data_IF_076844581515
#
_entry.id   IF_076844581515
#
_cell.length_a   1.000
_cell.length_b   1.000
_cell.length_c   1.000
_cell.angle_alpha   90.00
_cell.angle_beta   90.00
_cell.angle_gamma   90.00
#
_symmetry.space_group_name_H-M   'P 1'
#
loop_
_entity.id
_entity.type
_entity.pdbx_description
1 polymer ?
#
# COMPACT_ATOMS: atom_id res chain seq x y z
N UNK A 1 24.87 5.24 -13.14
CA UNK A 1 25.51 5.37 -14.33
C UNK A 1 25.03 5.21 -15.57
N UNK A 2 24.58 4.12 -16.11
CA UNK A 2 23.98 4.46 -17.44
C UNK A 2 22.48 4.32 -17.45
N UNK A 3 21.83 4.37 -16.22
CA UNK A 3 20.32 4.74 -16.13
C UNK A 3 20.74 6.81 -16.10
N UNK A 4 21.84 7.11 -15.60
CA UNK A 4 22.05 8.17 -14.72
C UNK A 4 22.45 9.50 -16.50
N UNK A 5 23.20 8.34 -17.04
CA UNK A 5 23.57 8.83 -19.00
C UNK A 5 22.13 8.98 -19.23
N UNK A 6 20.89 7.65 -19.79
CA UNK A 6 20.42 7.94 -20.56
C UNK A 6 18.84 8.44 -19.97
N UNK A 7 19.03 9.19 -18.63
CA UNK A 7 17.74 9.93 -18.40
C UNK A 7 17.77 11.28 -17.75
N UNK A 8 19.06 11.69 -18.38
CA UNK A 8 19.24 13.48 -18.43
C UNK A 8 19.19 13.75 -17.45
N UNK A 9 19.46 13.60 -16.36
CA UNK A 9 19.03 13.60 -14.79
C UNK A 9 17.04 14.57 -14.57
N UNK A 10 16.67 13.82 -15.77
CA UNK A 10 15.21 13.97 -16.00
C UNK A 10 14.39 13.71 -14.98
N UNK A 11 14.62 12.96 -14.00
CA UNK A 11 13.17 12.54 -12.79
C UNK A 11 14.60 12.34 -11.51
N UNK A 12 14.23 12.60 -10.35
CA UNK A 12 14.76 12.18 -9.53
C UNK A 12 13.93 10.54 -8.31
N UNK A 13 14.82 9.95 -8.19
CA UNK A 13 14.18 8.30 -7.95
C UNK A 13 13.55 8.47 -6.59
N UNK A 14 14.56 9.66 -5.59
CA UNK A 14 14.56 10.09 -4.08
C UNK A 14 14.93 11.20 -4.24
N UNK A 15 14.92 12.51 -3.61
CA UNK A 15 14.73 13.26 -3.17
C UNK A 15 16.51 13.10 -2.12
N UNK A 16 17.03 12.31 -1.68
CA UNK A 16 18.29 11.89 -0.52
C UNK A 16 18.86 11.52 -1.78
N UNK A 17 18.80 10.67 -2.66
CA UNK A 17 19.63 10.31 -3.92
C UNK A 17 20.14 11.19 -4.65
N UNK A 18 21.50 11.67 -4.70
CA UNK A 18 22.12 13.06 -5.97
C UNK A 18 22.96 12.38 -6.85
N UNK A 19 22.50 12.39 -7.79
CA UNK A 19 22.80 11.83 -9.43
C UNK A 19 24.36 12.08 -9.67
N UNK A 20 24.89 11.92 -8.70
CA UNK A 20 26.89 12.08 -8.82
C UNK A 20 27.30 10.22 -8.58
N UNK A 21 28.68 10.07 -9.50
CA UNK A 21 29.12 8.98 -8.74
C UNK A 21 29.80 9.23 -7.12
N UNK A 22 30.02 8.39 -6.92
CA UNK A 22 30.59 8.26 -5.42
C UNK A 22 29.46 7.95 -3.99
N UNK A 23 30.34 7.42 -3.17
CA UNK A 23 29.30 7.37 -2.08
C UNK A 23 28.57 8.03 -1.37
N UNK A 24 26.77 8.06 -1.26
CA UNK A 24 26.37 8.71 -0.54
C UNK A 24 25.67 8.34 0.73
N UNK A 25 25.36 9.11 1.61
CA UNK A 25 25.12 8.51 2.89
C UNK A 25 23.20 9.22 2.78
N UNK A 26 22.66 8.35 3.54
CA UNK A 26 21.11 8.44 4.32
C UNK A 26 21.23 9.66 5.17
N UNK A 27 20.13 10.60 5.39
CA UNK A 27 19.99 11.47 6.03
C UNK A 27 20.01 10.81 7.38
N UNK A 28 20.11 11.67 8.60
CA UNK A 28 20.71 10.94 9.92
C UNK A 28 19.47 10.65 10.70
N UNK A 29 18.07 10.75 10.31
CA UNK A 29 16.95 10.06 10.75
C UNK A 29 16.01 8.93 9.82
N UNK A 30 16.64 8.59 8.49
CA UNK A 30 16.48 7.78 8.07
C UNK A 30 17.29 6.54 7.71
N UNK A 31 17.21 5.18 8.14
CA UNK A 31 17.93 4.01 8.00
C UNK A 31 18.36 3.84 6.87
N UNK A 32 17.34 3.94 5.61
CA UNK A 32 17.63 3.51 4.28
C UNK A 32 17.24 4.79 3.50
N UNK A 33 17.62 5.11 2.13
CA UNK A 33 16.81 5.99 0.98
C UNK A 33 15.62 5.65 0.77
N UNK A 34 14.61 6.15 0.38
CA UNK A 34 13.14 6.21 0.46
C UNK A 34 13.39 5.02 -0.56
N UNK A 35 13.45 5.45 -1.77
CA UNK A 35 13.45 4.12 -2.59
C UNK A 35 14.17 2.56 -2.66
N UNK A 36 15.01 2.76 -1.08
CA UNK A 36 15.40 1.03 -0.82
C UNK A 36 13.86 0.82 0.49
N UNK A 37 13.65 2.19 1.14
CA UNK A 37 12.63 1.69 1.76
C UNK A 37 11.28 1.09 1.23
N UNK A 38 10.92 1.55 -0.12
CA UNK A 38 9.69 1.07 -0.55
C UNK A 38 9.72 -0.32 -1.23
N UNK A 39 11.29 -0.72 -1.22
CA UNK A 39 11.63 -2.20 -1.40
C UNK A 39 11.63 -3.45 -0.37
N UNK A 40 11.78 -2.50 0.67
CA UNK A 40 11.76 -3.63 1.98
C UNK A 40 10.67 -4.21 2.52
N UNK A 41 10.62 -5.03 3.18
CA UNK A 41 9.11 -6.07 3.27
C UNK A 41 8.45 -4.81 4.68
N UNK A 42 7.31 -5.54 5.16
CA UNK A 42 6.58 -3.97 5.60
C UNK A 42 6.97 -5.04 7.43
N UNK A 43 5.92 -4.92 8.10
CA UNK A 43 5.68 -5.13 9.36
C UNK A 43 5.90 -6.58 9.42
N UNK A 44 4.89 -7.09 9.12
CA UNK A 44 4.77 -8.40 8.94
C UNK A 44 5.51 -9.75 8.08
N UNK A 45 6.38 -8.96 6.91
CA UNK A 45 7.37 -9.53 6.52
C UNK A 45 8.63 -9.31 7.18
N UNK A 46 9.40 -8.46 8.08
CA UNK A 46 9.98 -8.28 8.88
C UNK A 46 9.55 -9.08 10.09
N UNK A 47 8.51 -9.42 10.23
CA UNK A 47 8.14 -10.47 11.69
C UNK A 47 8.50 -12.12 10.58
N UNK A 48 8.28 -12.37 10.12
CA UNK A 48 7.92 -13.75 9.01
C UNK A 48 9.63 -14.11 8.82
N UNK A 49 10.90 -12.48 8.55
CA UNK A 49 11.98 -12.60 8.48
C UNK A 49 12.85 -13.08 9.74
N UNK A 50 12.18 -11.95 10.38
CA UNK A 50 12.78 -12.33 12.21
C UNK A 50 12.65 -14.05 12.49
N UNK A 51 11.35 -14.64 12.49
CA UNK A 51 11.16 -16.15 12.76
C UNK A 51 12.22 -16.63 11.89
N UNK A 52 12.14 -16.44 10.60
CA UNK A 52 12.90 -17.28 9.96
C UNK A 52 14.29 -17.48 10.77
N UNK A 53 14.88 -16.43 10.84
CA UNK A 53 16.11 -16.49 11.38
C UNK A 53 16.57 -16.75 12.78
N UNK A 54 15.32 -16.76 13.68
CA UNK A 54 15.22 -17.81 14.58
C UNK A 54 15.70 -18.98 14.89
N UNK A 55 14.34 -19.42 13.78
CA UNK A 55 14.17 -21.39 13.82
C UNK A 55 15.70 -21.32 13.05
N UNK A 56 16.66 -20.85 12.23
CA UNK A 56 17.82 -21.07 11.14
C UNK A 56 18.79 -21.37 12.61
N UNK A 57 19.02 -20.22 13.34
CA UNK A 57 20.27 -19.97 14.33
C UNK A 57 19.86 -21.57 15.38
N UNK A 58 18.30 -21.67 15.62
CA UNK A 58 18.16 -23.36 16.30
C UNK A 58 18.95 -24.30 16.00
N UNK A 59 18.40 -23.99 14.69
CA UNK A 59 19.13 -25.58 13.81
C UNK A 59 20.54 -25.69 13.87
N UNK A 60 21.23 -24.71 13.71
CA UNK A 60 22.59 -24.29 13.57
C UNK A 60 23.35 -24.35 15.06
N UNK A 61 22.68 -24.53 16.08
CA UNK A 61 23.15 -24.07 17.57
C UNK A 61 23.78 -22.87 17.91
N UNK A 62 22.80 -21.76 17.09
CA UNK A 62 23.51 -20.47 17.75
C UNK A 62 22.83 -19.56 17.89
N UNK A 63 22.98 -18.08 18.68
CA UNK A 63 22.13 -17.35 19.22
C UNK A 63 21.50 -16.33 17.92
N UNK A 64 20.36 -16.52 17.71
CA UNK A 64 19.71 -15.62 16.65
C UNK A 64 20.53 -14.13 16.58
N UNK A 65 20.74 -13.86 15.74
CA UNK A 65 21.64 -12.55 15.01
C UNK A 65 20.69 -11.58 14.83
N UNK A 66 20.38 -10.07 15.06
CA UNK A 66 19.63 -8.73 14.82
C UNK A 66 20.04 -8.62 13.20
N UNK A 67 18.93 -8.80 12.71
CA UNK A 67 18.74 -8.54 11.20
C UNK A 67 19.00 -7.03 11.08
N UNK A 68 19.68 -6.49 10.19
CA UNK A 68 19.88 -5.06 9.56
C UNK A 68 18.58 -4.58 8.66
N UNK A 69 18.41 -3.36 8.23
CA UNK A 69 18.05 -2.96 7.28
C UNK A 69 18.54 -4.03 5.79
N UNK A 70 19.56 -4.06 5.49
CA UNK A 70 19.93 -4.15 4.77
C UNK A 70 19.43 -6.18 4.02
N UNK A 71 19.64 -6.60 5.63
CA UNK A 71 19.13 -7.76 5.22
C UNK A 71 17.34 -8.14 5.08
N UNK A 72 16.56 -7.22 5.74
CA UNK A 72 15.62 -7.33 5.21
C UNK A 72 15.16 -6.62 3.59
N UNK A 73 16.16 -5.80 3.20
CA UNK A 73 16.15 -5.23 1.86
C UNK A 73 16.37 -6.48 1.02
N UNK A 74 17.54 -6.90 1.00
CA UNK A 74 18.39 -7.60 0.07
C UNK A 74 17.18 -9.35 0.51
N UNK A 75 16.78 -9.36 1.44
CA UNK A 75 16.05 -10.75 1.66
C UNK A 75 14.57 -11.08 1.30
N UNK A 76 13.93 -10.00 0.32
CA UNK A 76 12.55 -10.01 0.05
C UNK A 76 12.88 -10.43 -1.73
N UNK A 77 12.33 -12.17 -1.43
CA UNK A 77 11.97 -12.87 -3.26
C UNK A 77 12.13 -11.65 -4.23
N UNK A 78 12.94 -11.74 -5.07
CA UNK A 78 13.24 -10.97 -6.66
C UNK A 78 11.67 -10.97 -6.94
N UNK A 79 11.31 -12.21 -7.55
CA UNK A 79 9.72 -12.02 -8.53
C UNK A 79 8.39 -11.26 -7.72
N UNK A 80 8.70 -11.38 -6.24
CA UNK A 80 7.85 -10.31 -5.50
C UNK A 80 8.40 -8.91 -4.85
N UNK A 81 8.92 -8.76 -5.24
CA UNK A 81 9.45 -7.33 -4.63
C UNK A 81 8.70 -6.35 -5.30
N UNK A 82 8.18 -5.08 -4.64
CA UNK A 82 7.25 -4.24 -4.93
C UNK A 82 8.17 -3.52 -6.24
N UNK A 83 7.71 -2.35 -7.21
CA UNK A 83 8.50 -1.69 -7.86
C UNK A 83 9.34 -2.75 -9.18
N UNK A 84 10.57 -1.54 -9.66
CA UNK A 84 11.34 -2.08 -10.80
C UNK A 84 12.85 -2.56 -9.94
N UNK A 85 12.92 -2.51 -8.74
CA UNK A 85 14.37 -2.59 -8.01
C UNK A 85 14.66 -4.00 -8.12
N UNK A 86 16.27 -4.34 -8.73
CA UNK A 86 16.78 -5.42 -8.65
C UNK A 86 17.91 -5.59 -7.68
N UNK A 87 18.40 -6.62 -7.30
CA UNK A 87 19.85 -6.76 -6.31
C UNK A 87 20.76 -7.69 -7.22
N UNK A 88 21.72 -7.36 -7.21
CA UNK A 88 22.83 -8.58 -7.64
C UNK A 88 24.20 -7.76 -7.11
N UNK A 89 25.13 -8.82 -6.88
CA UNK A 89 26.58 -8.73 -6.95
C UNK A 89 27.35 -8.10 -7.66
N UNK A 90 27.37 -8.70 -9.03
CA UNK A 90 27.87 -8.54 -10.05
C UNK A 90 26.70 -7.92 -11.07
N UNK A 91 27.66 -7.17 -11.78
CA UNK A 91 27.19 -6.91 -13.32
C UNK A 91 26.66 -7.75 -14.44
N UNK A 92 25.24 -8.23 -14.82
CA UNK A 92 24.86 -9.26 -15.40
C UNK A 92 24.74 -10.26 -14.51
N UNK A 93 24.69 -10.68 -12.86
CA UNK A 93 25.25 -11.94 -12.37
C UNK A 93 23.45 -12.25 -12.21
N UNK A 94 23.33 -13.30 -11.39
CA UNK A 94 22.25 -13.87 -10.90
C UNK A 94 21.55 -12.70 -9.80
N UNK A 95 20.12 -12.22 -9.90
CA UNK A 95 19.27 -11.77 -8.83
C UNK A 95 19.60 -11.98 -7.10
N UNK A 96 19.85 -11.53 -6.81
CA UNK A 96 19.45 -11.39 -5.34
C UNK A 96 18.25 -12.45 -4.37
N UNK A 97 17.99 -13.43 -3.90
CA UNK A 97 17.17 -13.56 -3.36
C UNK A 97 15.92 -14.67 -4.53
N UNK A 98 16.33 -15.01 -5.30
CA UNK A 98 15.82 -15.81 -6.36
C UNK A 98 15.93 -17.46 -6.47
N UNK A 99 15.82 -17.78 -5.26
CA UNK A 99 15.64 -19.49 -5.07
C UNK A 99 14.28 -19.62 -5.40
N UNK A 100 13.81 -20.65 -6.23
CA UNK A 100 12.56 -21.41 -6.98
C UNK A 100 11.86 -21.50 -5.55
N UNK A 101 12.51 -22.00 -4.49
CA UNK A 101 11.78 -22.95 -2.83
C UNK A 101 11.10 -21.45 -2.56
N UNK A 102 11.86 -20.32 -3.08
CA UNK A 102 10.91 -19.26 -2.12
C UNK A 102 9.50 -18.25 -3.27
N UNK A 103 9.68 -18.92 -4.50
CA UNK A 103 8.51 -18.36 -5.54
C UNK A 103 7.27 -17.79 -5.23
N UNK A 104 6.61 -17.05 -5.47
CA UNK A 104 5.38 -16.41 -5.57
C UNK A 104 4.53 -18.13 -5.64
N UNK A 105 3.81 -18.43 -4.80
CA UNK A 105 2.68 -19.27 -4.74
C UNK A 105 1.84 -19.27 -5.73
N UNK A 106 1.55 -20.45 -6.61
CA UNK A 106 0.09 -20.07 -7.24
C UNK A 106 -1.33 -19.81 -6.43
N UNK A 107 -2.64 -19.05 -6.96
CA UNK A 107 -3.72 -18.86 -6.56
C UNK A 107 -4.10 -20.33 -5.69
N UNK A 108 -4.14 -20.89 -6.60
CA UNK A 108 -4.89 -22.06 -5.64
C UNK A 108 -4.14 -22.56 -4.12
N UNK A 109 -2.94 -22.13 -3.31
CA UNK A 109 -2.78 -22.21 -2.67
C UNK A 109 -3.34 -21.21 -1.27
N UNK A 110 -4.15 -20.05 -1.94
CA UNK A 110 -4.89 -19.21 -0.79
C UNK A 110 -5.52 -19.73 0.55
N UNK A 111 -6.01 -20.69 0.24
CA UNK A 111 -6.96 -21.37 1.67
C UNK A 111 -5.58 -21.72 2.43
N UNK A 112 -4.45 -22.36 1.71
CA UNK A 112 -3.56 -23.14 2.68
C UNK A 112 -3.03 -21.73 3.40
N UNK A 113 -2.46 -20.66 2.39
CA UNK A 113 -1.77 -19.27 2.94
C UNK A 113 -2.69 -18.91 4.19
N UNK A 114 -3.89 -18.60 4.14
CA UNK A 114 -4.95 -18.26 5.30
C UNK A 114 -4.53 -18.89 6.35
N UNK A 115 -5.03 -20.47 6.32
CA UNK A 115 -4.78 -21.35 7.43
C UNK A 115 -3.12 -21.29 8.16
N UNK A 116 -2.44 -21.04 7.55
CA UNK A 116 -1.08 -20.95 7.79
C UNK A 116 -0.51 -19.23 8.75
N UNK A 117 -1.32 -18.41 7.82
CA UNK A 117 -1.21 -17.05 8.79
C UNK A 117 -2.00 -17.06 9.83
N UNK A 118 -3.20 -17.41 10.19
CA UNK A 118 -4.06 -17.77 11.33
C UNK A 118 -2.79 -18.72 12.51
N UNK A 119 -2.79 -20.19 11.84
CA UNK A 119 -1.88 -20.68 12.52
C UNK A 119 -0.36 -20.23 13.34
N UNK A 120 0.40 -19.15 12.33
CA UNK A 120 1.65 -18.60 12.74
C UNK A 120 1.01 -17.53 13.58
N UNK A 121 -0.42 -16.30 13.58
CA UNK A 121 -0.46 -15.86 14.61
C UNK A 121 -0.96 -16.48 15.85
N UNK A 122 -1.65 -17.55 16.07
CA UNK A 122 -1.51 -18.66 17.19
C UNK A 122 -0.73 -19.13 17.85
N UNK A 123 0.47 -19.16 17.38
CA UNK A 123 1.88 -19.68 17.88
C UNK A 123 2.58 -18.96 18.52
N UNK A 124 2.44 -19.14 19.45
CA UNK A 124 2.66 -18.06 20.67
C UNK A 124 4.43 -19.05 21.06
N UNK A 125 4.85 -19.86 20.66
CA UNK A 125 6.05 -20.44 20.50
C UNK A 125 7.03 -19.46 19.42
N UNK A 126 5.92 -19.28 18.07
CA UNK A 126 6.44 -18.76 16.90
C UNK A 126 7.34 -19.74 16.53
N UNK A 127 7.73 -21.14 16.71
CA UNK A 127 8.80 -21.70 16.07
C UNK A 127 7.92 -22.73 14.89
N UNK A 128 6.96 -23.12 14.86
CA UNK A 128 6.65 -23.38 14.09
C UNK A 128 7.02 -23.89 12.34
N UNK A 129 8.20 -24.22 11.72
CA UNK A 129 8.70 -23.98 10.45
C UNK A 129 7.83 -24.32 9.46
N UNK A 130 7.24 -25.50 9.51
CA UNK A 130 5.91 -25.37 8.56
C UNK A 130 5.21 -24.61 7.96
N UNK A 131 4.25 -23.53 8.66
CA UNK A 131 3.99 -22.42 8.74
C UNK A 131 4.57 -21.25 8.48
N UNK A 132 5.47 -20.99 8.88
CA UNK A 132 6.32 -20.39 8.29
C UNK A 132 7.44 -20.38 6.95
N UNK A 133 7.64 -21.37 6.62
CA UNK A 133 8.04 -21.98 5.22
C UNK A 133 6.76 -21.69 4.27
N UNK A 134 5.53 -21.73 4.55
CA UNK A 134 4.37 -21.39 3.52
C UNK A 134 4.16 -19.88 3.30
N UNK A 135 4.70 -19.13 4.16
CA UNK A 135 4.36 -17.75 4.47
C UNK A 135 5.60 -16.73 4.26
N UNK A 136 7.11 -17.54 4.33
CA UNK A 136 7.83 -16.24 4.07
C UNK A 136 7.87 -16.33 2.16
N UNK A 137 7.70 -16.86 1.39
CA UNK A 137 7.75 -16.71 -0.11
C UNK A 137 6.84 -15.89 -0.68
N UNK A 138 5.74 -15.51 0.08
CA UNK A 138 5.03 -14.55 -0.76
C UNK A 138 4.87 -13.09 0.13
N UNK A 139 5.10 -13.94 1.42
CA UNK A 139 4.73 -12.03 2.54
C UNK A 139 5.49 -11.06 2.30
N UNK A 140 6.01 -10.37 1.52
CA UNK A 140 7.10 -9.67 1.26
C UNK A 140 6.91 -8.03 0.84
N UNK A 141 7.41 -6.98 1.04
CA UNK A 141 6.92 -5.70 0.56
C UNK A 141 6.19 -4.71 0.33
N UNK A 142 4.91 -5.35 0.70
CA UNK A 142 3.68 -5.22 0.26
C UNK A 142 2.68 -3.76 1.15
N UNK A 143 3.48 -3.22 2.48
CA UNK A 143 2.66 -2.38 3.71
C UNK A 143 2.08 -2.84 4.61
N UNK A 144 2.08 -2.28 5.85
CA UNK A 144 0.88 -3.00 7.33
C UNK A 144 1.49 -3.87 7.71
N UNK A 145 0.93 -3.74 9.05
CA UNK A 145 0.90 -4.97 10.27
C UNK A 145 0.25 -6.17 9.75
N UNK A 146 -0.68 -6.09 8.50
CA UNK A 146 -2.02 -7.59 8.84
C UNK A 146 -1.07 -8.57 8.54
N UNK A 147 -1.58 -9.84 8.04
CA UNK A 147 -1.08 -11.05 7.52
C UNK A 147 -1.67 -10.85 6.05
N UNK A 148 -0.32 -10.96 4.91
CA UNK A 148 -0.67 -10.69 3.62
C UNK A 148 0.43 -11.51 2.62
N UNK A 149 -0.09 -11.95 1.78
CA UNK A 149 0.97 -12.56 0.96
C UNK A 149 0.81 -12.00 -0.65
N UNK A 150 2.05 -12.14 -1.58
CA UNK A 150 1.47 -11.91 -3.18
C UNK A 150 1.49 -13.96 -3.72
N UNK A 151 0.53 -13.44 -4.49
CA UNK A 151 0.09 -14.71 -5.35
C UNK A 151 -0.10 -14.66 -6.59
N UNK A 152 0.31 -15.69 -7.00
CA UNK A 152 0.19 -15.67 -8.79
C UNK A 152 -1.04 -16.41 -9.08
N UNK A 153 -1.58 -15.80 -9.95
CA UNK A 153 -2.60 -15.83 -10.48
C UNK A 153 -3.08 -16.53 -11.92
N UNK A 154 -3.52 -17.55 -12.71
CA UNK A 154 -3.89 -18.33 -13.74
C UNK A 154 -3.08 -17.53 -15.24
N UNK A 155 -3.45 -16.65 -15.30
CA UNK A 155 -2.66 -15.50 -16.20
C UNK A 155 -1.54 -15.19 -16.29
N UNK A 156 -0.63 -15.54 -15.47
CA UNK A 156 0.42 -14.94 -14.61
C UNK A 156 0.99 -13.77 -14.20
N UNK A 157 -0.57 -13.01 -13.69
CA UNK A 157 -0.45 -11.16 -12.83
C UNK A 157 -0.28 -11.89 -11.13
N UNK A 158 0.32 -10.96 -10.93
CA UNK A 158 0.54 -10.56 -9.65
C UNK A 158 -0.72 -10.15 -8.50
N UNK A 159 -1.30 -10.84 -7.74
CA UNK A 159 -2.18 -10.28 -6.69
C UNK A 159 -1.43 -10.28 -4.86
N UNK A 160 -1.89 -9.39 -4.53
CA UNK A 160 -1.80 -9.50 -3.14
C UNK A 160 -3.33 -9.79 -1.96
N UNK A 161 -2.80 -10.98 -1.38
CA UNK A 161 -3.65 -11.44 -0.84
C UNK A 161 -3.46 -10.70 1.19
N UNK A 162 -4.56 -10.43 1.38
CA UNK A 162 -4.64 -9.69 2.54
C UNK A 162 -5.90 -10.59 3.22
N UNK A 163 -5.36 -11.45 4.48
CA UNK A 163 -5.94 -12.57 4.86
C UNK A 163 -6.81 -11.90 6.28
N UNK A 164 -7.73 -12.66 6.70
CA UNK A 164 -7.99 -12.05 8.13
C UNK A 164 -6.66 -12.39 9.66
N UNK A 165 -6.98 -11.58 10.15
CA UNK A 165 -6.11 -11.79 11.37
C UNK A 165 -7.02 -11.68 13.29
N UNK A 166 -6.27 -13.27 13.64
CA UNK A 166 -6.79 -13.10 14.97
C UNK A 166 -7.16 -11.89 15.78
N UNK A 167 -6.89 -10.97 15.52
CA UNK A 167 -6.65 -9.69 15.61
C UNK A 167 -7.88 -8.52 15.60
N UNK A 168 -8.81 -9.08 14.52
CA UNK A 168 -9.53 -8.74 13.58
C UNK A 168 -11.05 -8.68 14.64
N UNK A 169 -11.46 -7.25 14.77
CA UNK A 169 -12.61 -7.16 15.29
C UNK A 169 -13.86 -7.16 15.25
N UNK A 170 -13.91 -6.78 13.43
CA UNK A 170 -14.98 -7.20 12.20
C UNK A 170 -14.07 -7.67 11.12
N UNK A 171 -15.18 -8.07 9.81
CA UNK A 171 -14.30 -8.55 8.56
C UNK A 171 -13.73 -7.77 7.76
N UNK A 172 -12.72 -6.94 8.58
CA UNK A 172 -11.86 -6.16 7.59
C UNK A 172 -11.84 -6.56 6.11
N UNK A 173 -11.27 -7.49 5.56
CA UNK A 173 -11.06 -7.92 4.27
C UNK A 173 -12.64 -7.61 3.58
N UNK A 174 -13.94 -7.65 4.13
CA UNK A 174 -15.27 -7.87 3.26
C UNK A 174 -15.30 -5.76 3.32
N UNK A 175 -15.44 -5.51 4.22
CA UNK A 175 -15.53 -4.26 4.71
C UNK A 175 -13.90 -3.22 3.16
N UNK A 176 -12.92 -3.72 3.27
CA UNK A 176 -12.39 -2.97 1.90
C UNK A 176 -12.64 -2.93 1.04
N UNK A 177 -13.60 -4.40 0.72
CA UNK A 177 -13.85 -4.51 -0.71
C UNK A 177 -14.83 -3.72 -0.88
N UNK A 178 -16.08 -3.52 0.40
CA UNK A 178 -16.97 -2.32 0.59
C UNK A 178 -16.77 -0.96 -0.41
N UNK A 179 -15.82 -0.93 0.56
CA UNK A 179 -14.97 0.09 0.14
C UNK A 179 -14.35 0.35 -1.26
N UNK A 180 -13.65 -0.40 -1.52
CA UNK A 180 -13.30 -0.76 -3.30
C UNK A 180 -14.50 -0.26 -4.29
N UNK A 181 -15.36 -1.42 -4.14
CA UNK A 181 -16.42 -1.25 -5.40
C UNK A 181 -16.85 0.08 -4.97
N UNK A 182 -17.30 0.64 -3.60
CA UNK A 182 -17.78 2.51 -3.88
C UNK A 182 -16.76 3.43 -4.28
N UNK A 183 -15.70 3.32 -4.06
CA UNK A 183 -14.23 4.13 -5.17
C UNK A 183 -14.75 3.98 -6.74
N UNK A 184 -14.82 2.39 -6.67
CA UNK A 184 -15.10 2.61 -8.07
C UNK A 184 -16.36 2.85 -8.79
N UNK A 185 -17.45 2.99 -8.12
CA UNK A 185 -18.84 3.81 -8.57
C UNK A 185 -18.51 5.25 -8.29
N UNK A 186 -18.08 5.71 -7.53
CA UNK A 186 -17.31 7.10 -7.64
C UNK A 186 -16.45 7.79 -8.87
N UNK A 187 -15.89 6.68 -9.63
CA UNK A 187 -14.97 6.71 -10.83
C UNK A 187 -13.87 7.04 -10.31
N UNK A 188 -13.25 6.78 -9.10
CA UNK A 188 -11.73 6.93 -8.97
C UNK A 188 -11.06 5.11 -9.59
N UNK A 189 -9.81 5.54 -10.00
CA UNK A 189 -9.01 4.79 -10.74
C UNK A 189 -8.64 3.91 -9.64
N UNK A 190 -8.71 2.61 -9.37
CA UNK A 190 -8.74 1.27 -8.35
C UNK A 190 -8.36 0.50 -9.73
N UNK A 191 -7.65 -0.48 -8.59
CA UNK A 191 -7.06 -2.11 -9.30
C UNK A 191 -7.98 -3.09 -9.62
N UNK A 192 -7.64 -3.90 -10.13
CA UNK A 192 -8.77 -5.48 -10.09
C UNK A 192 -8.70 -5.99 -8.54
N UNK A 193 -9.72 -5.84 -7.71
CA UNK A 193 -10.30 -6.62 -6.68
C UNK A 193 -11.21 -8.03 -6.78
N UNK A 194 -11.08 -8.61 -5.56
CA UNK A 194 -12.00 -10.22 -5.49
C UNK A 194 -11.67 -10.15 -3.85
N UNK A 195 -12.90 -10.90 -3.51
CA UNK A 195 -12.93 -10.79 -2.30
C UNK A 195 -13.35 -13.00 -1.96
N UNK A 196 -12.66 -13.44 -1.17
CA UNK A 196 -12.30 -14.81 -1.00
C UNK A 196 -12.88 -15.14 0.40
N UNK A 197 -13.77 -16.21 0.78
CA UNK A 197 -13.89 -16.56 2.05
C UNK A 197 -13.59 -18.04 2.00
N UNK A 198 -12.58 -18.18 2.97
CA UNK A 198 -12.05 -19.58 3.12
C UNK A 198 -11.91 -20.12 4.63
N UNK A 199 -12.57 -19.17 5.52
CA UNK A 199 -12.92 -19.78 7.48
C UNK A 199 -14.40 -18.73 7.55
N UNK A 200 -13.93 -19.16 8.84
CA UNK A 200 -14.86 -18.08 9.58
C UNK A 200 -14.76 -17.23 10.16
N UNK A 201 -13.33 -16.61 10.22
CA UNK A 201 -12.51 -15.75 10.81
C UNK A 201 -12.63 -14.46 10.19
N UNK A 202 -13.30 -14.25 9.05
CA UNK A 202 -13.13 -13.35 7.94
C UNK A 202 -12.90 -14.02 6.16
N UNK A 203 -12.84 -12.65 5.68
CA UNK A 203 -12.60 -13.16 4.07
C UNK A 203 -11.35 -12.55 3.98
N UNK A 204 -11.09 -13.14 2.84
CA UNK A 204 -9.59 -12.79 1.92
C UNK A 204 -9.68 -11.44 0.97
N UNK A 205 -9.14 -10.60 1.61
CA UNK A 205 -9.30 -9.36 0.39
C UNK A 205 -7.92 -9.70 -0.47
N UNK A 206 -8.32 -9.98 -1.50
CA UNK A 206 -7.26 -9.89 -2.74
C UNK A 206 -7.34 -8.43 -4.03
N UNK A 207 -6.18 -8.04 -4.42
CA UNK A 207 -6.18 -7.06 -4.97
C UNK A 207 -4.91 -6.65 -5.71
N UNK A 208 -5.28 -7.03 -7.34
CA UNK A 208 -3.89 -7.08 -8.38
C UNK A 208 -2.94 -5.83 -8.23
N UNK A 209 -2.01 -6.47 -8.42
CA UNK A 209 -1.01 -5.24 -8.77
C UNK A 209 -0.95 -4.71 -9.88
N UNK A 210 -0.56 -3.22 -9.58
CA UNK A 210 -0.56 -2.26 -10.61
C UNK A 210 1.04 -1.83 -11.50
N UNK A 211 2.42 -2.53 -10.37
CA UNK A 211 3.42 -2.15 -10.67
C UNK A 211 4.36 -3.38 -11.48
N UNK A 212 3.38 -4.02 -12.03
CA UNK A 212 3.29 -4.67 -13.03
C UNK A 212 2.47 -5.03 -14.70
N UNK A 213 3.46 -4.95 -15.72
CA UNK A 213 2.35 -4.84 -16.93
C UNK A 213 3.37 -6.15 -17.57
N UNK A 214 2.18 -7.50 -17.99
CA UNK A 214 2.51 -8.72 -18.16
C UNK A 214 4.13 -9.09 -17.26
N UNK A 215 5.32 -9.23 -18.39
CA UNK A 215 6.55 -9.53 -17.90
C UNK A 215 7.58 -8.25 -17.13
N UNK A 216 6.45 -6.87 -17.65
CA UNK A 216 7.81 -5.58 -17.20
C UNK A 216 7.31 -5.03 -15.57
N UNK A 217 8.35 -4.53 -15.12
CA UNK A 217 8.25 -3.83 -13.58
C UNK A 217 8.15 -2.85 -14.06
N UNK A 218 7.24 -1.63 -13.13
CA UNK A 218 7.06 -0.45 -13.32
C UNK A 218 7.43 0.10 -12.00
N UNK A 219 8.55 1.01 -12.57
CA UNK A 219 9.22 1.46 -11.04
C UNK A 219 8.10 2.09 -10.42
N UNK A 220 7.48 1.77 -8.96
CA UNK A 220 7.08 2.34 -7.72
C UNK A 220 8.04 2.98 -6.58
N UNK A 221 7.16 4.08 -5.87
CA UNK A 221 7.82 5.21 -4.72
C UNK A 221 6.56 5.02 -4.28
N UNK A 222 6.66 5.64 -3.13
CA UNK A 222 5.88 6.08 -2.06
C UNK A 222 5.57 7.54 -2.27
N UNK A 223 4.64 8.29 -1.65
CA UNK A 223 4.68 9.81 -2.23
C UNK A 223 5.90 10.42 -0.48
N UNK A 224 5.59 8.92 0.34
CA UNK A 224 6.53 9.34 1.80
C UNK A 224 8.09 9.96 0.86
N UNK A 225 8.69 8.90 0.13
CA UNK A 225 9.84 8.65 -0.89
C UNK A 225 10.55 9.82 -1.57
N UNK A 226 9.36 10.10 -2.83
CA UNK A 226 9.29 10.88 -3.58
C UNK A 226 9.15 12.85 -2.89
N UNK A 227 8.32 12.95 -1.35
CA UNK A 227 8.55 14.19 -0.61
C UNK A 227 9.12 14.40 0.51
N UNK A 228 10.40 12.78 0.28
CA UNK A 228 11.58 13.17 1.28
C UNK A 228 11.31 12.87 2.72
N UNK A 229 10.09 12.49 3.34
CA UNK A 229 9.22 12.19 4.29
C UNK A 229 9.86 11.41 5.23
N UNK A 230 9.56 11.29 6.26
CA UNK A 230 9.60 9.81 7.14
C UNK A 230 8.64 8.82 7.45
N UNK A 231 8.80 7.57 7.90
CA UNK A 231 7.69 6.85 8.14
C UNK A 231 7.04 7.53 9.50
N UNK A 232 5.67 8.02 9.43
CA UNK A 232 4.75 8.23 10.73
C UNK A 232 4.48 9.97 10.23
N UNK A 233 5.11 10.73 9.33
CA UNK A 233 4.87 11.71 9.10
C UNK A 233 3.44 12.06 8.56
N UNK A 234 2.62 12.75 9.26
CA UNK A 234 1.39 13.36 9.34
C UNK A 234 1.11 14.87 9.64
N UNK A 235 -0.25 14.93 9.62
CA UNK A 235 -0.66 16.62 10.11
C UNK A 235 0.18 16.92 11.22
N UNK A 236 0.52 16.47 12.06
CA UNK A 236 0.97 16.88 13.21
C UNK A 236 2.46 17.13 12.65
N UNK A 237 3.28 17.23 11.78
CA UNK A 237 4.08 17.79 11.05
C UNK A 237 3.85 18.82 9.97
N UNK A 238 2.63 19.44 9.67
CA UNK A 238 2.73 20.26 8.79
C UNK A 238 2.37 19.25 7.43
N UNK A 239 2.33 18.09 7.40
CA UNK A 239 2.37 17.22 5.82
C UNK A 239 1.09 17.25 5.48
N UNK A 240 0.57 17.69 4.14
CA UNK A 240 -0.39 17.96 3.65
C UNK A 240 -0.68 16.76 2.34
N UNK A 241 -2.17 16.99 1.53
CA UNK A 241 -2.35 16.63 0.69
C UNK A 241 -1.94 17.97 -0.58
N UNK A 242 -1.86 19.00 -0.08
CA UNK A 242 -0.86 20.06 -0.88
C UNK A 242 0.66 19.62 -1.51
N UNK A 243 1.21 18.93 -0.44
CA UNK A 243 2.82 18.96 -0.66
C UNK A 243 2.44 17.30 -1.61
N UNK A 244 1.34 16.63 -2.05
CA UNK A 244 1.28 15.81 -2.72
C UNK A 244 0.42 16.59 -4.07
N UNK A 245 0.00 17.87 -4.21
CA UNK A 245 -0.46 18.48 -5.30
C UNK A 245 0.88 18.81 -6.18
N UNK A 246 1.72 19.55 -5.11
CA UNK A 246 2.78 20.34 -5.29
C UNK A 246 4.00 19.51 -6.47
N UNK A 247 3.81 18.26 -5.81
CA UNK A 247 4.91 16.96 -6.41
C UNK A 247 4.06 16.94 -7.36
N UNK A 248 2.96 16.94 -7.92
CA UNK A 248 2.50 16.12 -9.04
C UNK A 248 2.32 17.48 -9.70
N UNK A 249 2.17 18.46 -9.44
CA UNK A 249 2.46 19.63 -10.52
C UNK A 249 3.68 19.71 -11.21
N UNK A 250 4.87 19.45 -10.73
CA UNK A 250 6.21 19.59 -10.86
C UNK A 250 6.74 18.41 -11.12
N UNK A 251 6.37 17.22 -11.40
CA UNK A 251 6.98 15.94 -11.38
C UNK A 251 6.26 14.69 -12.38
N UNK A 252 5.28 15.36 -12.41
CA UNK A 252 3.35 14.67 -12.91
C UNK A 252 3.68 14.36 -14.23
N UNK A 253 3.73 12.75 -14.66
CA UNK A 253 3.53 12.85 -16.23
C UNK A 253 2.12 13.11 -16.82
N UNK A 254 0.55 13.28 -15.74
CA UNK A 254 -0.65 13.99 -16.40
C UNK A 254 -0.93 14.24 -15.21
N UNK A 255 -0.39 16.02 -14.95
CA UNK A 255 -0.75 16.37 -13.94
C UNK A 255 -1.72 16.76 -13.60
N UNK A 256 -2.88 17.47 -14.97
CA UNK A 256 -4.38 18.05 -14.73
C UNK A 256 -4.98 16.41 -14.06
N UNK A 257 -4.72 15.53 -14.81
CA UNK A 257 -5.85 14.06 -14.30
C UNK A 257 -4.85 13.63 -12.89
N UNK A 258 -4.09 13.43 -12.47
CA UNK A 258 -3.59 13.30 -11.18
C UNK A 258 -3.99 14.09 -9.99
N UNK A 259 -4.14 15.20 -10.32
CA UNK A 259 -4.08 16.91 -9.24
C UNK A 259 -6.13 16.02 -9.24
N UNK A 260 -6.70 16.45 -10.17
CA UNK A 260 -8.66 15.93 -10.34
C UNK A 260 -8.70 14.44 -9.57
N UNK A 261 -8.31 13.61 -9.94
CA UNK A 261 -7.91 12.34 -9.21
C UNK A 261 -7.35 12.01 -7.66
N UNK A 262 -6.66 13.09 -7.52
CA UNK A 262 -6.12 13.15 -5.76
C UNK A 262 -7.41 13.98 -4.89
N UNK A 263 -7.99 14.92 -5.74
CA UNK A 263 -8.33 15.46 -4.84
C UNK A 263 -10.15 14.64 -4.59
N UNK A 264 -10.21 13.89 -5.27
CA UNK A 264 -11.70 12.91 -5.21
C UNK A 264 -11.19 11.99 -4.57
N UNK A 265 -10.09 11.54 -4.27
CA UNK A 265 -9.60 10.74 -3.62
C UNK A 265 -9.87 11.28 -1.82
N UNK A 266 -9.57 12.55 -1.66
CA UNK A 266 -9.33 13.19 -0.58
C UNK A 266 -11.10 13.34 -0.07
N UNK A 267 -11.92 13.87 -0.99
CA UNK A 267 -13.64 13.71 -0.61
C UNK A 267 -13.81 12.39 -0.41
N UNK A 268 -13.34 11.23 -1.26
CA UNK A 268 -13.98 10.14 -1.03
C UNK A 268 -13.43 9.01 0.18
N UNK A 269 -12.01 9.75 0.98
CA UNK A 269 -11.66 9.60 2.45
C UNK A 269 -12.65 9.70 3.34
N UNK A 270 -12.72 11.15 3.45
CA UNK A 270 -13.70 11.68 4.09
C UNK A 270 -14.96 10.97 4.30
N UNK A 271 -15.62 11.10 3.03
CA UNK A 271 -17.04 10.13 2.72
C UNK A 271 -17.18 8.61 3.12
N UNK A 272 -15.65 8.70 3.87
CA UNK A 272 -15.68 6.57 4.04
C UNK A 272 -14.98 6.33 4.85
N UNK A 273 -14.41 7.95 5.96
CA UNK A 273 -13.87 7.95 7.13
C UNK A 273 -12.70 7.14 7.23
N UNK A 274 -12.06 7.34 5.61
CA UNK A 274 -10.46 6.67 5.99
C UNK A 274 -9.14 7.03 6.55
N UNK A 275 -9.50 7.36 7.92
CA UNK A 275 -8.29 8.33 8.94
C UNK A 275 -6.94 8.09 9.00
N UNK A 276 -6.67 6.47 8.11
CA UNK A 276 -5.28 6.16 7.77
C UNK A 276 -4.60 6.05 6.39
N UNK A 277 -5.25 7.13 5.64
CA UNK A 277 -4.41 7.74 4.56
C UNK A 277 -3.08 8.20 4.95
N UNK A 278 -2.25 7.95 5.35
CA UNK A 278 -1.01 8.47 5.13
C UNK A 278 -0.14 8.20 3.91
N UNK A 279 1.19 9.42 3.92
CA UNK A 279 1.91 9.07 2.67
C UNK A 279 1.93 7.95 1.74
N UNK A 280 2.27 7.06 2.83
CA UNK A 280 2.71 5.17 1.75
C UNK A 280 1.79 4.62 1.79
N UNK A 281 0.16 4.83 1.55
CA UNK A 281 -1.19 5.05 0.63
C UNK A 281 -1.19 6.10 -0.44
N UNK A 282 -0.43 6.27 -0.62
CA UNK A 282 -0.55 7.33 -1.63
C UNK A 282 0.70 6.91 -3.01
N UNK A 283 0.64 6.49 -3.90
CA UNK A 283 1.77 5.43 -4.40
C UNK A 283 2.18 6.27 -6.04
N UNK A 284 3.35 6.28 -6.96
CA UNK A 284 3.62 6.92 -8.33
C UNK A 284 4.25 5.45 -8.41
N UNK A 285 3.45 5.65 -9.90
CA UNK A 285 4.34 4.63 -11.21
C UNK A 285 5.20 5.65 -11.65
N UNK A 286 6.88 5.31 -12.25
CA UNK A 286 7.23 5.94 -13.02
C UNK A 286 7.31 5.51 -14.50
N UNK A 287 7.10 6.30 -15.46
CA UNK A 287 6.83 6.21 -16.87
C UNK A 287 7.52 7.17 -17.38
N UNK A 288 7.83 7.12 -18.91
CA UNK A 288 8.58 7.75 -19.56
C UNK A 288 8.61 9.09 -19.66
N UNK A 289 7.87 9.89 -19.19
CA UNK A 289 7.20 11.35 -19.51
C UNK A 289 6.95 11.83 -17.38
N UNK A 290 6.82 10.89 -16.80
CA UNK A 290 7.07 11.52 -15.53
C UNK A 290 6.30 10.22 -14.69
N UNK A 291 6.16 10.83 -13.37
CA UNK A 291 5.53 10.66 -12.25
C UNK A 291 4.00 10.45 -12.85
N UNK A 292 3.42 8.96 -12.57
CA UNK A 292 1.56 8.73 -12.52
C UNK A 292 1.41 8.66 -11.57
N UNK A 293 0.05 9.23 -10.90
CA UNK A 293 -0.34 8.68 -9.52
C UNK A 293 -0.88 7.08 -9.67
N UNK A 294 -0.23 6.46 -8.89
CA UNK A 294 -0.99 5.08 -8.67
C UNK A 294 -2.64 5.02 -8.29
N UNK A 295 -3.20 3.85 -9.03
CA UNK A 295 -4.74 3.27 -8.82
C UNK A 295 -4.56 3.37 -7.09
N UNK A 296 -5.66 3.96 -6.43
CA UNK A 296 -5.92 3.73 -5.65
C UNK A 296 -5.72 2.34 -4.46
N UNK A 297 -5.07 2.12 -3.42
CA UNK A 297 -4.99 1.30 -2.51
C UNK A 297 -5.08 1.59 -0.86
N UNK A 298 -5.34 0.64 -0.32
CA UNK A 298 -5.41 0.62 1.38
C UNK A 298 -6.63 1.10 1.92
N UNK A 299 -7.68 1.49 1.38
CA UNK A 299 -8.37 2.21 1.73
C UNK A 299 -9.44 1.04 2.89
N UNK A 300 -9.60 1.92 3.87
CA UNK A 300 -10.33 1.27 5.20
C UNK A 300 -11.10 2.35 5.64
N UNK A 301 -12.40 2.11 5.95
CA UNK A 301 -13.40 2.67 6.36
C UNK A 301 -12.83 2.48 8.43
N UNK A 302 -13.09 3.59 9.22
CA UNK A 302 -13.27 4.33 10.15
C UNK A 302 -14.21 4.66 10.99
N UNK A 303 -15.27 3.53 11.44
CA UNK A 303 -16.26 4.36 11.99
C UNK A 303 -16.00 5.42 13.20
N UNK A 304 -15.34 5.49 13.93
CA UNK A 304 -14.98 6.48 15.27
C UNK A 304 -13.67 7.35 14.63
N UNK A 305 -13.44 7.68 13.14
CA UNK A 305 -12.78 8.50 12.77
C UNK A 305 -12.74 10.23 12.79
N UNK A 306 -12.76 10.84 12.63
CA UNK A 306 -12.75 12.48 12.99
C UNK A 306 -11.84 13.19 12.47
N UNK A 307 -10.74 13.05 11.68
CA UNK A 307 -9.40 13.32 11.35
C UNK A 307 -8.69 12.51 10.58
N UNK A 308 -8.26 12.89 9.16
CA UNK A 308 -7.70 12.59 8.46
C UNK A 308 -6.11 12.82 8.76
N UNK A 309 -5.07 11.52 8.08
CA UNK A 309 -3.69 11.80 8.11
C UNK A 309 -2.90 12.53 7.95
N UNK A 310 -3.46 13.30 6.99
CA UNK A 310 -2.72 14.54 6.41
C UNK A 310 -4.06 15.57 6.74
N UNK A 311 -2.85 16.78 6.51
CA UNK A 311 -3.85 18.14 6.07
C UNK A 311 -4.61 18.39 4.84
N UNK A 312 -5.56 18.58 4.91
CA UNK A 312 -6.01 19.20 3.77
C UNK A 312 -5.56 20.79 2.99
N UNK A 313 -6.31 21.31 3.96
CA UNK A 313 -5.41 22.70 3.54
C UNK A 313 -3.63 22.85 4.29
N UNK A 314 -3.43 23.88 5.38
CA UNK A 314 -2.16 24.18 5.28
C UNK A 314 -1.79 23.30 6.97
N UNK A 315 -3.27 23.49 7.71
CA UNK A 315 -3.06 23.19 9.29
C UNK A 315 -4.43 22.19 9.49
N UNK A 316 -5.40 21.84 8.55
CA UNK A 316 -6.78 21.09 9.55
C UNK A 316 -6.78 20.28 8.58
N UNK A 317 -7.02 18.98 9.47
CA UNK A 317 -6.98 17.56 8.85
C UNK A 317 -8.31 16.87 9.15
N UNK A 318 -9.11 17.70 9.61
CA UNK A 318 -10.97 17.54 9.83
C UNK A 318 -11.73 16.83 8.79
N UNK A 319 -12.10 16.00 9.41
CA UNK A 319 -13.50 15.19 8.17
C UNK A 319 -14.31 16.20 7.83
N UNK A 320 -13.76 17.57 7.24
CA UNK A 320 -15.23 18.26 6.90
C UNK A 320 -15.33 18.56 5.31
N UNK A 321 -16.25 18.53 4.53
CA UNK A 321 -16.49 18.88 2.97
C UNK A 321 -15.71 20.24 2.65
N UNK A 322 -16.06 20.78 3.55
CA UNK A 322 -15.92 22.12 3.34
C UNK A 322 -14.39 22.98 3.10
N UNK A 323 -13.61 22.49 3.33
CA UNK A 323 -12.20 22.63 3.70
C UNK A 323 -11.40 21.71 2.04
N UNK A 324 -12.24 20.67 1.93
CA UNK A 324 -11.62 20.43 0.43
C UNK A 324 -12.34 21.07 -0.69
N UNK A 325 -12.93 21.89 -0.17
CA UNK A 325 -13.65 22.68 -1.39
C UNK A 325 -12.95 23.97 -1.33
N UNK A 326 -12.74 24.30 0.07
CA UNK A 326 -11.51 25.68 0.00
C UNK A 326 -10.57 25.28 -0.87
N UNK A 327 -9.98 24.10 -1.08
CA UNK A 327 -8.69 24.01 -1.48
C UNK A 327 -8.56 23.04 -3.40
N UNK A 328 -10.11 23.51 -3.60
CA UNK A 328 -10.06 23.12 -4.76
C UNK A 328 -9.02 23.53 -5.95
N UNK A 329 -9.19 24.67 -5.65
CA UNK A 329 -8.52 25.72 -7.07
C UNK A 329 -6.75 24.73 -7.10
N UNK A 330 -6.34 24.49 -6.29
CA UNK A 330 -5.05 24.00 -6.28
C UNK A 330 -4.90 22.57 -6.79
N UNK A 331 -6.31 21.83 -7.19
CA UNK A 331 -6.17 20.98 -7.46
C UNK A 331 -6.57 20.84 -9.51
N UNK A 332 -6.90 22.06 -9.67
CA UNK A 332 -7.55 22.65 -10.80
C UNK A 332 -8.68 22.39 -11.38
N UNK A 333 -9.78 22.42 -9.87
CA UNK A 333 -10.73 22.14 -10.07
C UNK A 333 -11.74 23.79 -10.03
N UNK A 334 -12.44 24.44 -11.00
CA UNK A 334 -13.56 25.57 -10.25
C UNK A 334 -14.22 24.96 -9.31
N UNK A 335 -14.70 26.23 -8.49
CA UNK A 335 -16.16 25.85 -7.19
C UNK A 335 -16.77 25.17 -8.04
N UNK A 336 -17.74 25.62 -8.91
CA UNK A 336 -18.81 24.81 -9.81
C UNK A 336 -18.56 22.75 -9.29
N UNK A 337 -17.12 22.92 -10.55
CA UNK A 337 -16.75 21.01 -10.78
C UNK A 337 -16.49 21.14 -9.25
N UNK A 338 -15.88 21.10 -8.51
CA UNK A 338 -15.63 20.79 -7.25
C UNK A 338 -16.88 20.43 -6.22
N UNK A 339 -17.95 21.83 -6.40
CA UNK A 339 -18.70 21.31 -5.23
C UNK A 339 -20.21 19.75 -6.09
N UNK A 340 -19.83 20.03 -7.63
CA UNK A 340 -20.76 18.92 -8.09
C UNK A 340 -20.12 18.19 -8.30
N UNK A 341 -18.63 17.49 -8.13
CA UNK A 341 -17.80 16.33 -8.09
C UNK A 341 -17.98 15.79 -6.46
N UNK A 342 -18.02 16.77 -5.48
CA UNK A 342 -18.23 16.77 -3.87
C UNK A 342 -19.43 15.66 -3.95
N UNK A 343 -20.67 16.61 -3.81
CA UNK A 343 -21.80 16.36 -3.62
C UNK A 343 -22.31 14.36 -4.56
N UNK A 344 -21.82 14.26 -6.07
CA UNK A 344 -22.10 12.91 -6.44
C UNK A 344 -21.00 11.90 -5.73
N UNK A 345 -19.79 12.45 -5.53
CA UNK A 345 -19.25 11.56 -4.62
C UNK A 345 -20.04 10.86 -3.37
N UNK A 346 -20.32 11.97 -2.53
CA UNK A 346 -21.11 11.73 -1.22
C UNK A 346 -21.86 11.14 -1.39
N UNK A 347 -22.91 11.65 -2.21
CA UNK A 347 -24.57 10.99 -2.78
C UNK A 347 -24.17 9.50 -3.51
N UNK A 348 -23.14 9.03 -3.81
CA UNK A 348 -22.55 7.70 -4.21
C UNK A 348 -22.45 6.95 -2.91
N UNK A 349 -21.64 7.61 -2.00
CA UNK A 349 -20.94 6.75 -0.96
C UNK A 349 -22.69 6.60 -0.29
N UNK A 350 -23.21 7.27 -0.29
CA UNK A 350 -24.31 7.05 0.63
C UNK A 350 -25.66 6.14 0.41
N UNK A 351 -25.83 6.30 -0.75
CA UNK A 351 -26.94 5.31 -1.65
C UNK A 351 -26.46 3.89 -1.53
N UNK A 352 -25.06 4.03 -1.57
CA UNK A 352 -24.78 2.39 -1.92
C UNK A 352 -24.34 1.26 -1.37
N UNK A 353 -23.46 2.43 0.29
CA UNK A 353 -22.78 1.50 0.77
C UNK A 353 -23.29 0.55 1.93
N UNK A 354 -24.46 0.46 2.39
CA UNK A 354 -25.26 -0.55 2.66
C UNK A 354 -25.54 -1.55 2.15
N UNK A 355 -25.64 -1.37 0.55
CA UNK A 355 -26.59 -2.49 -0.46
C UNK A 355 -25.27 -3.46 -1.17
N UNK A 356 -23.83 -2.68 -0.80
CA UNK A 356 -22.70 -3.39 -1.19
C UNK A 356 -22.01 -4.05 0.41
N UNK A 357 -22.14 -3.68 1.54
CA UNK A 357 -22.18 -4.61 2.77
C UNK A 357 -23.01 -5.81 2.78
N UNK A 358 -24.06 -5.75 2.04
CA UNK A 358 -25.32 -6.92 2.05
C UNK A 358 -24.72 -7.90 1.19
N UNK A 359 -24.25 -7.27 0.02
CA UNK A 359 -24.10 -8.03 -1.46
C UNK A 359 -22.70 -8.93 -1.04
N UNK A 360 -22.03 -8.14 0.13
CA UNK A 360 -20.90 -9.22 0.69
C UNK A 360 -21.00 -9.84 1.66
N UNK A 361 -22.35 -10.08 2.13
CA UNK A 361 -22.80 -11.15 3.68
C UNK A 361 -22.45 -10.52 4.59
N UNK A 362 -22.09 -8.87 4.56
CA UNK A 362 -22.25 -8.23 6.27
C UNK A 362 -23.08 -8.14 7.21
N UNK A 363 -23.44 -9.00 8.18
CA UNK A 363 -24.67 -8.82 8.92
C UNK A 363 -24.88 -7.63 9.50
N UNK A 364 -26.19 -7.41 9.92
CA UNK A 364 -27.28 -6.72 9.94
C UNK A 364 -26.32 -5.66 11.40
N UNK A 365 -25.95 -6.40 12.28
CA UNK A 365 -24.99 -5.75 13.27
C UNK A 365 -23.63 -5.69 13.19
N UNK A 366 -23.64 -6.04 11.65
CA UNK A 366 -21.69 -5.49 11.50
C UNK A 366 -22.08 -4.31 10.29
N UNK A 367 -23.14 -4.13 9.87
CA UNK A 367 -23.32 -2.86 9.10
C UNK A 367 -23.74 -2.02 10.07
N UNK A 368 -24.57 -1.91 10.97
CA UNK A 368 -25.03 -0.75 12.22
C UNK A 368 -23.50 -0.08 13.08
N UNK A 369 -22.63 -1.52 13.12
CA UNK A 369 -21.36 -0.92 13.60
C UNK A 369 -20.52 0.24 12.96
N UNK A 370 -20.80 -0.34 11.77
CA UNK A 370 -19.58 0.49 10.88
C UNK A 370 -20.53 2.12 9.81
N UNK A 371 -21.56 2.44 10.75
CA UNK A 371 -22.50 3.49 10.28
C UNK A 371 -21.56 4.71 9.95
N UNK A 372 -21.12 4.99 11.29
CA UNK A 372 -20.27 5.96 11.79
C UNK A 372 -19.07 7.01 10.73
N UNK A 373 -18.68 5.55 10.08
CA UNK A 373 -17.75 5.57 9.25
C UNK A 373 -18.16 6.33 7.73
N UNK A 374 -19.86 6.27 7.35
CA UNK A 374 -19.61 6.75 6.52
C UNK A 374 -21.00 7.71 6.68
N UNK A 375 -20.79 8.69 5.85
CA UNK A 375 -21.03 10.25 5.37
C UNK A 375 -22.67 9.77 5.67
N UNK A 376 -23.15 11.05 6.41
CA UNK A 376 -25.17 11.00 6.28
C UNK A 376 -25.29 12.58 6.07
N UNK A 377 -26.13 12.53 5.55
CA UNK A 377 -26.95 13.86 5.11
C UNK A 377 -26.61 15.01 6.35
#
# INVERSE_FOLDING_TARGET
>A
PQWLQECDGAYSLDPDLALYRGRQYTPLDKPLFGLFSDSCPDRWGRLLMRRREAIQARKEDRKPRKLTESDFLLGVFDGSRMGALRFSLEEGGPFLSNDPAFATPPWVKLRTLEHASLAFENDDSGLNEQWLQQLLAPGSSLGGARPKASVLAADGSLWIAKFPSKNDEYNSGAWEMVVHELAKLCGLHVPEAKLETFSKTGSTFLVKRFDRKVSQRIHFASAMTLLGKTDGASAADGTSYLDLASFIRSNGANPTEDLRELWKRIVFNMAVSNTDDHLRNHGFLLTPTGWALSPLYDVNPVPEGNCLSLNVNEEDNSIDISLVLEVAGYFGLTEQESEAAATEICHTVQENWEKIAQKYGLSRGAVERMRGAFIEE
#
